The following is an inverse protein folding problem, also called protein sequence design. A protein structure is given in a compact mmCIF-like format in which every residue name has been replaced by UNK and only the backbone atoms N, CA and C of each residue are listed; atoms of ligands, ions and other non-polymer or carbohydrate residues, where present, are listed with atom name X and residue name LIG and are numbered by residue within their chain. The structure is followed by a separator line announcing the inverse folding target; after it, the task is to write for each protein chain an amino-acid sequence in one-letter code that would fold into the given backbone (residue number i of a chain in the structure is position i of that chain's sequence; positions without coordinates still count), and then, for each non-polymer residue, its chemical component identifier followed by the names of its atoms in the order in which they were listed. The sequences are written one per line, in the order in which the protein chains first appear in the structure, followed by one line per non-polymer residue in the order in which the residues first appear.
data_IF_573219703223
#
_entry.id   IF_573219703223
#
_cell.length_a   1.000
_cell.length_b   1.000
_cell.length_c   1.000
_cell.angle_alpha   90.00
_cell.angle_beta   90.00
_cell.angle_gamma   90.00
#
_symmetry.space_group_name_H-M   'P 1'
#
loop_
_entity.id
_entity.type
_entity.pdbx_description
1 polymer ?
#
# COMPACT_ATOMS: atom_id res chain seq x y z
N UNK A 1 20.81 -25.83 -11.64
CA UNK A 1 20.30 -24.67 -11.24
C UNK A 1 20.43 -23.30 -9.82
N UNK A 2 20.68 -22.46 -10.27
CA UNK A 2 21.24 -21.40 -9.13
C UNK A 2 19.35 -21.32 -8.44
N UNK A 3 19.66 -21.36 -7.46
CA UNK A 3 18.66 -21.52 -6.57
C UNK A 3 18.25 -19.84 -6.90
N UNK A 4 16.71 -19.47 -7.02
CA UNK A 4 16.15 -18.10 -7.16
C UNK A 4 16.20 -17.44 -6.24
N UNK A 5 17.22 -16.34 -5.53
CA UNK A 5 16.86 -15.81 -4.24
C UNK A 5 16.28 -14.82 -4.63
N UNK A 6 15.62 -14.26 -3.56
CA UNK A 6 14.49 -13.45 -3.47
C UNK A 6 15.92 -11.60 -2.93
N UNK A 7 15.79 -10.66 -3.46
CA UNK A 7 16.91 -9.92 -3.28
C UNK A 7 16.20 -8.36 -4.03
N UNK A 8 17.56 -7.87 -3.95
CA UNK A 8 16.67 -5.68 -4.09
C UNK A 8 15.87 -5.86 -5.81
N UNK A 9 16.88 -6.87 -6.62
CA UNK A 9 16.65 -6.69 -7.90
C UNK A 9 15.24 -7.27 -8.10
N UNK A 10 14.88 -8.27 -7.90
CA UNK A 10 13.53 -9.44 -7.45
C UNK A 10 12.45 -7.92 -6.84
N UNK A 11 12.73 -7.48 -5.91
CA UNK A 11 11.86 -6.26 -5.47
C UNK A 11 11.68 -5.39 -6.62
N UNK A 12 12.78 -4.51 -7.21
CA UNK A 12 12.34 -3.82 -8.02
C UNK A 12 11.49 -4.25 -9.25
N UNK A 13 11.77 -5.68 -9.74
CA UNK A 13 10.47 -6.10 -10.99
C UNK A 13 9.82 -6.00 -10.69
N UNK A 14 9.35 -6.49 -9.49
CA UNK A 14 8.06 -6.18 -8.79
C UNK A 14 7.27 -5.14 -8.25
N UNK A 15 7.87 -4.11 -8.43
CA UNK A 15 7.32 -3.08 -8.09
C UNK A 15 6.57 -2.01 -9.71
N UNK A 16 5.38 -1.86 -9.44
CA UNK A 16 4.41 -1.27 -10.82
C UNK A 16 5.05 -0.32 -11.40
N UNK A 17 4.67 0.16 -12.48
CA UNK A 17 5.09 0.99 -13.55
C UNK A 17 5.18 2.31 -12.91
N UNK A 18 3.70 2.61 -12.25
CA UNK A 18 3.46 3.30 -11.70
C UNK A 18 3.06 3.13 -10.42
N UNK A 19 3.91 3.28 -9.10
CA UNK A 19 3.96 3.14 -8.28
C UNK A 19 3.29 3.77 -6.75
N UNK A 20 1.91 3.86 -6.42
CA UNK A 20 2.26 4.33 -4.91
C UNK A 20 3.28 4.84 -3.94
N UNK A 21 3.75 5.72 -3.66
CA UNK A 21 4.71 6.44 -2.86
C UNK A 21 4.50 7.94 -2.48
N UNK A 22 5.09 7.95 -1.16
CA UNK A 22 5.16 9.29 -0.54
C UNK A 22 6.37 9.67 0.36
N UNK A 23 7.03 10.90 1.05
CA UNK A 23 7.85 10.67 1.56
C UNK A 23 7.07 11.40 2.93
N UNK A 24 6.55 12.20 3.45
CA UNK A 24 5.25 12.03 4.13
C UNK A 24 3.89 11.93 4.08
N UNK A 25 2.82 11.33 5.06
CA UNK A 25 1.81 11.07 4.55
C UNK A 25 0.96 12.53 4.92
N UNK A 26 1.13 13.71 5.84
CA UNK A 26 0.62 14.65 5.58
C UNK A 26 0.52 15.21 4.20
N UNK A 27 1.63 14.99 3.82
CA UNK A 27 1.87 15.58 2.19
C UNK A 27 0.91 14.61 1.06
N UNK A 28 0.70 13.79 1.72
CA UNK A 28 -0.67 12.62 0.99
C UNK A 28 0.15 11.47 -0.47
N UNK A 29 -0.82 10.57 -0.30
CA UNK A 29 0.28 9.79 -1.26
C UNK A 29 -0.48 9.86 -2.64
N UNK A 30 0.64 9.41 -3.74
CA UNK A 30 0.75 9.93 -5.31
C UNK A 30 1.15 8.37 -5.86
N UNK A 31 0.77 8.73 -6.97
CA UNK A 31 1.28 7.69 -7.92
C UNK A 31 2.54 8.12 -8.80
N UNK A 32 3.73 7.53 -8.91
CA UNK A 32 4.92 8.43 -9.79
C UNK A 32 5.77 7.21 -10.72
N UNK A 33 6.42 6.99 -11.80
CA UNK A 33 6.74 6.85 -12.22
C UNK A 33 7.63 5.36 -11.77
N UNK A 34 8.10 4.45 -12.01
CA UNK A 34 9.06 3.08 -11.03
C UNK A 34 10.12 3.95 -10.15
N UNK A 35 10.87 4.76 -11.18
CA UNK A 35 12.52 5.42 -11.02
C UNK A 35 11.85 6.50 -10.05
N UNK A 36 11.26 7.42 -10.27
CA UNK A 36 10.93 8.18 -9.01
C UNK A 36 10.27 7.58 -7.62
N UNK A 37 9.42 6.88 -7.54
CA UNK A 37 8.70 6.44 -6.88
C UNK A 37 9.97 5.69 -5.78
N UNK A 38 11.16 4.97 -6.23
CA UNK A 38 12.06 4.24 -5.67
C UNK A 38 13.12 5.45 -4.55
N UNK A 39 12.60 6.82 -5.65
CA UNK A 39 13.23 7.38 -4.30
C UNK A 39 12.77 7.98 -2.93
N UNK A 40 11.75 7.39 -3.23
CA UNK A 40 10.57 8.10 -2.00
C UNK A 40 11.04 7.00 -0.91
N UNK A 41 10.67 8.23 0.25
CA UNK A 41 10.78 7.02 1.60
C UNK A 41 9.63 6.10 1.77
N UNK A 42 8.30 6.08 1.41
CA UNK A 42 7.61 5.24 1.17
C UNK A 42 7.10 4.73 0.04
N UNK A 43 6.99 3.27 0.12
CA UNK A 43 6.32 2.72 -1.55
C UNK A 43 5.22 1.80 -1.36
N UNK A 44 4.46 1.27 -2.34
CA UNK A 44 4.16 0.37 -2.31
C UNK A 44 4.07 -0.87 -3.27
N UNK A 45 4.05 -1.62 -2.03
CA UNK A 45 4.67 -3.15 -2.80
C UNK A 45 3.93 -4.07 -3.24
N UNK A 46 2.81 -4.35 -2.47
CA UNK A 46 1.25 -4.95 -3.07
C UNK A 46 0.40 -4.00 -4.15
N UNK A 47 -0.24 -4.18 -5.07
CA UNK A 47 -0.96 -3.45 -5.81
C UNK A 47 -2.66 -3.97 -5.85
N UNK A 48 -3.54 -3.48 -6.53
CA UNK A 48 -5.07 -3.74 -6.59
C UNK A 48 -4.99 -5.02 -7.22
N UNK A 49 -4.46 -5.89 -7.90
CA UNK A 49 -4.61 -6.87 -8.51
C UNK A 49 -3.88 -8.19 -7.86
N UNK A 50 -2.99 -8.24 -7.05
CA UNK A 50 -2.00 -8.67 -6.06
C UNK A 50 -1.21 -8.63 -5.15
N UNK A 51 -1.61 -9.97 -4.41
CA UNK A 51 -0.96 -10.03 -2.93
C UNK A 51 0.61 -10.31 -3.28
N UNK A 52 1.87 -9.51 -3.90
CA UNK A 52 2.99 -10.10 -4.11
C UNK A 52 3.58 -10.80 -2.48
N UNK A 53 3.59 -10.40 -1.44
CA UNK A 53 3.99 -10.56 -0.43
C UNK A 53 3.10 -10.01 0.43
N UNK A 54 3.86 -10.36 1.71
CA UNK A 54 3.00 -9.49 3.01
C UNK A 54 3.82 -8.93 4.01
N UNK A 55 3.52 -7.56 4.53
CA UNK A 55 4.27 -6.23 4.81
C UNK A 55 3.86 -6.63 6.43
N UNK A 56 4.20 -6.81 7.32
CA UNK A 56 3.91 -6.28 8.63
C UNK A 56 5.15 -5.19 9.26
N UNK A 57 4.23 -4.13 9.39
CA UNK A 57 4.63 -3.06 10.78
C UNK A 57 5.00 -3.60 12.02
N UNK A 58 5.96 -3.34 12.59
CA UNK A 58 6.72 -3.60 13.90
C UNK A 58 6.30 -2.60 14.37
N UNK A 59 6.01 -1.77 15.39
CA UNK A 59 6.31 -0.58 16.16
C UNK A 59 6.68 -1.04 17.61
N UNK A 60 7.82 -1.87 17.72
CA UNK A 60 8.63 -1.82 18.67
C UNK A 60 9.96 -1.82 18.59
N UNK A 61 11.18 -1.51 19.65
CA UNK A 61 12.27 -1.14 19.42
C UNK A 61 12.90 -2.64 18.57
N UNK A 62 12.53 -3.68 19.34
CA UNK A 62 12.68 -4.69 18.48
C UNK A 62 12.42 -5.72 17.20
N UNK A 63 11.81 -4.51 16.59
CA UNK A 63 10.86 -4.49 15.14
C UNK A 63 11.88 -5.25 14.28
N UNK A 64 12.96 -5.42 14.18
CA UNK A 64 14.08 -6.36 13.32
C UNK A 64 14.36 -7.37 13.88
N UNK A 65 14.05 -7.89 14.65
CA UNK A 65 14.45 -9.73 15.01
C UNK A 65 13.06 -10.00 15.70
N UNK A 66 11.49 -9.16 15.55
CA UNK A 66 10.43 -9.82 16.24
C UNK A 66 10.08 -11.22 15.65
N UNK A 67 10.70 -11.45 14.08
CA UNK A 67 10.29 -12.72 13.63
C UNK A 67 10.64 -13.86 14.43
N UNK A 68 12.36 -13.45 15.21
CA UNK A 68 13.10 -14.98 15.46
C UNK A 68 12.37 -14.86 17.11
N UNK A 69 12.03 -13.92 17.95
CA UNK A 69 11.36 -14.06 18.82
C UNK A 69 9.81 -14.70 19.25
N UNK A 70 9.29 -14.42 17.83
CA UNK A 70 8.02 -15.15 17.09
C UNK A 70 7.93 -16.27 16.92
N UNK A 71 9.11 -17.14 16.89
CA UNK A 71 9.72 -18.33 16.07
C UNK A 71 8.91 -18.51 14.64
N UNK A 72 9.27 -17.50 13.60
CA UNK A 72 8.70 -17.07 12.34
C UNK A 72 9.45 -17.02 11.65
N UNK A 73 9.50 -17.89 10.60
CA UNK A 73 10.31 -17.78 9.01
C UNK A 73 11.10 -16.52 9.16
N UNK A 74 12.39 -16.18 8.89
CA UNK A 74 13.08 -15.39 8.35
C UNK A 74 12.69 -14.57 7.43
N UNK A 75 12.27 -13.11 7.53
CA UNK A 75 11.87 -12.26 6.27
C UNK A 75 12.83 -12.61 5.29
N UNK A 76 12.08 -12.02 4.20
CA UNK A 76 12.93 -11.55 2.79
C UNK A 76 13.66 -10.46 3.05
N UNK A 77 12.98 -9.62 3.32
CA UNK A 77 13.86 -8.28 3.89
C UNK A 77 12.86 -7.77 5.20
N UNK A 78 14.27 -6.88 5.51
CA UNK A 78 14.05 -6.19 6.89
C UNK A 78 14.72 -4.85 6.84
N UNK A 79 13.37 -3.78 7.15
CA UNK A 79 13.50 -2.73 6.38
C UNK A 79 13.25 -1.51 8.10
N UNK A 80 14.55 -1.52 8.75
CA UNK A 80 14.08 -0.97 10.10
C UNK A 80 14.64 0.67 9.90
N UNK A 81 13.92 1.29 11.35
CA UNK A 81 13.96 2.44 11.41
C UNK A 81 15.20 2.55 12.46
N UNK A 82 16.35 3.28 12.05
CA UNK A 82 17.26 3.00 13.32
C UNK A 82 17.27 4.03 14.56
N UNK A 83 16.31 4.94 14.50
CA UNK A 83 16.06 5.56 15.70
C UNK A 83 15.05 5.46 16.60
N UNK A 84 14.58 4.45 16.74
CA UNK A 84 13.36 3.98 17.58
C UNK A 84 13.43 2.28 17.24
N UNK A 85 13.77 1.69 16.75
CA UNK A 85 13.57 0.10 16.26
C UNK A 85 12.73 -0.24 15.67
N UNK A 86 11.73 0.53 15.20
CA UNK A 86 10.39 -0.12 14.70
C UNK A 86 11.34 -0.33 13.32
N UNK A 87 10.25 -1.38 12.46
CA UNK A 87 11.08 -2.14 11.52
C UNK A 87 9.54 -2.70 10.99
N UNK A 88 9.34 -2.37 9.17
CA UNK A 88 8.92 -3.62 8.27
C UNK A 88 9.39 -4.78 8.15
N UNK A 89 8.32 -5.84 8.16
CA UNK A 89 9.10 -7.43 7.97
C UNK A 89 8.27 -7.58 6.41
N UNK A 90 8.98 -7.96 5.52
CA UNK A 90 8.65 -8.17 4.11
C UNK A 90 8.95 -9.50 4.20
N UNK A 91 7.60 -10.41 3.57
CA UNK A 91 7.50 -12.11 3.35
C UNK A 91 6.98 -12.14 2.00
N UNK A 92 7.88 -12.01 1.15
CA UNK A 92 7.55 -12.31 -0.60
C UNK A 92 7.14 -13.18 -0.65
N UNK A 93 6.22 -13.54 -1.80
CA UNK A 93 5.60 -14.69 -2.30
C UNK A 93 6.31 -14.95 -3.45
N UNK A 94 6.72 -16.34 -3.74
CA UNK A 94 6.76 -17.30 -4.73
C UNK A 94 5.71 -17.01 -6.16
N UNK A 95 4.51 -17.20 -5.62
CA UNK A 95 3.08 -16.91 -6.51
C UNK A 95 2.21 -16.05 -5.88
N UNK A 96 2.49 -15.01 -6.59
CA UNK A 96 1.89 -13.58 -5.86
C UNK A 96 -0.08 -14.20 -5.76
N UNK A 97 -0.58 -13.89 -5.13
CA UNK A 97 -2.40 -13.90 -4.67
C UNK A 97 -2.88 -12.87 -5.59
N UNK A 98 -3.90 -13.69 -6.24
CA UNK A 98 -4.79 -12.59 -7.17
C UNK A 98 -5.80 -12.40 -6.77
N UNK A 99 -6.53 -11.00 -6.19
CA UNK A 99 -7.06 -9.97 -5.68
C UNK A 99 -8.51 -9.83 -6.62
N UNK A 100 -8.64 -10.23 -7.60
CA UNK A 100 -9.79 -9.89 -8.57
C UNK A 100 -10.78 -10.31 -8.44
N UNK A 101 -11.77 -10.27 -8.96
CA UNK A 101 -13.43 -10.68 -8.96
C UNK A 101 -13.20 -12.30 -9.45
N UNK A 102 -12.38 -12.90 -10.41
CA UNK A 102 -12.00 -14.09 -10.90
C UNK A 102 -11.19 -14.99 -10.07
N UNK A 103 -10.43 -14.39 -8.74
CA UNK A 103 -9.86 -14.78 -7.72
C UNK A 103 -10.46 -16.24 -7.07
N UNK A 104 -9.75 -17.19 -7.54
CA UNK A 104 -9.62 -18.26 -6.25
C UNK A 104 -10.16 -18.33 -4.92
N UNK A 105 -10.87 -18.70 -4.31
CA UNK A 105 -11.26 -18.04 -2.90
C UNK A 105 -10.39 -18.77 -1.78
N UNK A 106 -10.02 -20.09 -2.00
CA UNK A 106 -9.19 -20.56 -0.96
C UNK A 106 -7.35 -20.07 -0.84
N UNK A 107 -6.79 -19.40 -1.84
CA UNK A 107 -5.60 -18.64 -1.96
C UNK A 107 -5.82 -17.63 -1.25
N UNK A 108 -7.29 -16.47 -1.12
CA UNK A 108 -7.25 -15.21 -0.56
C UNK A 108 -7.50 -15.93 0.67
N UNK A 109 -8.16 -16.71 1.12
CA UNK A 109 -8.19 -17.12 2.77
C UNK A 109 -7.49 -17.50 2.90
N UNK A 110 -6.13 -18.17 3.20
CA UNK A 110 -5.21 -18.84 3.21
C UNK A 110 -4.03 -17.38 3.22
N UNK A 111 -4.21 -16.55 2.56
CA UNK A 111 -3.32 -15.25 2.40
C UNK A 111 -3.54 -14.41 3.79
N UNK A 112 -5.72 -14.52 3.87
CA UNK A 112 -5.65 -13.49 5.03
C UNK A 112 -5.00 -14.37 6.44
N UNK A 113 -5.63 -15.77 6.61
CA UNK A 113 -5.06 -16.54 7.81
C UNK A 113 -3.49 -16.25 7.89
N UNK A 114 -2.64 -16.39 6.75
CA UNK A 114 -1.17 -16.27 7.53
C UNK A 114 -1.15 -14.06 7.44
N UNK A 115 -1.69 -13.62 7.43
CA UNK A 115 -1.78 -11.98 7.52
C UNK A 115 -2.24 -11.91 9.08
N UNK A 116 -3.10 -12.51 9.29
CA UNK A 116 -4.07 -12.33 10.86
C UNK A 116 -2.90 -13.11 11.81
N UNK A 117 -2.15 -14.29 10.96
CA UNK A 117 -1.41 -15.07 12.09
C UNK A 117 -0.24 -14.75 12.31
N UNK A 118 0.85 -13.91 11.28
CA UNK A 118 1.77 -13.66 11.63
C UNK A 118 1.47 -12.02 12.41
N UNK A 119 0.41 -11.04 12.02
CA UNK A 119 0.22 -10.05 12.71
C UNK A 119 0.31 -9.85 13.86
N UNK A 120 -0.26 -11.10 14.50
CA UNK A 120 -0.54 -11.63 16.25
C UNK A 120 1.03 -11.87 16.89
N UNK A 121 1.52 -12.78 16.11
CA UNK A 121 3.15 -13.46 16.73
C UNK A 121 3.67 -12.13 16.67
N UNK A 122 3.88 -11.45 15.24
CA UNK A 122 4.88 -10.29 15.57
C UNK A 122 4.47 -9.41 16.20
N UNK A 123 3.01 -9.27 17.14
CA UNK A 123 2.22 -8.11 17.72
C UNK A 123 2.84 -6.79 16.91
N UNK A 124 2.72 -6.73 15.72
CA UNK A 124 2.63 -6.09 14.34
C UNK A 124 1.39 -5.12 14.21
N UNK A 125 1.14 -3.94 14.20
CA UNK A 125 -0.11 -3.24 14.33
C UNK A 125 -1.29 -3.47 13.01
N UNK A 126 -2.85 -3.93 13.98
CA UNK A 126 -3.27 -4.24 13.15
C UNK A 126 -4.32 -3.16 12.27
N UNK A 127 -3.66 -1.90 12.56
CA UNK A 127 -4.63 -1.23 11.95
C UNK A 127 -3.69 -0.75 10.62
N UNK A 128 -2.64 -1.33 10.73
CA UNK A 128 -1.44 -0.99 8.90
C UNK A 128 -2.11 -1.91 8.03
N UNK A 129 -2.50 -0.86 6.57
CA UNK A 129 -3.66 -0.89 6.11
C UNK A 129 -2.92 -2.03 4.48
N UNK A 130 -1.52 -2.32 4.93
CA UNK A 130 -0.46 -2.76 3.66
C UNK A 130 -0.56 -2.13 2.62
N UNK A 131 -0.69 -0.64 2.72
CA UNK A 131 -0.91 0.18 1.10
C UNK A 131 0.43 0.93 0.68
N UNK A 132 1.30 1.47 2.19
CA UNK A 132 2.78 1.59 1.51
C UNK A 132 3.80 1.05 2.84
N UNK A 133 4.62 0.61 2.62
CA UNK A 133 5.82 -0.03 3.17
C UNK A 133 6.74 1.09 3.41
N UNK A 134 7.54 1.11 4.40
CA UNK A 134 8.92 1.63 4.25
C UNK A 134 9.85 1.27 3.34
N UNK A 135 10.25 2.31 2.23
CA UNK A 135 11.27 1.91 1.00
C UNK A 135 12.25 1.51 1.10
N UNK A 136 12.87 -0.11 1.02
CA UNK A 136 13.91 -0.72 1.34
C UNK A 136 14.89 -0.49 0.28
N UNK A 137 14.49 0.35 -0.80
CA UNK A 137 15.49 1.29 -1.96
C UNK A 137 16.03 2.67 -1.48
N UNK A 138 15.32 2.81 -0.16
CA UNK A 138 15.77 4.56 0.29
C UNK A 138 16.85 3.99 1.47
N UNK A 139 18.13 3.97 1.17
CA UNK A 139 18.80 3.29 2.07
C UNK A 139 19.17 4.83 3.22
N UNK A 140 19.21 5.62 2.83
CA UNK A 140 19.37 7.17 3.52
C UNK A 140 17.96 7.44 4.63
N UNK A 141 17.29 7.08 4.39
CA UNK A 141 16.43 6.77 5.69
C UNK A 141 15.59 5.41 6.26
N UNK A 142 16.54 4.39 5.60
CA UNK A 142 16.02 3.05 6.41
C UNK A 142 17.34 2.14 6.15
N UNK A 143 17.41 1.43 7.54
CA UNK A 143 18.27 0.29 7.27
C UNK A 143 17.42 -0.91 6.59
N UNK A 144 17.97 -1.46 5.44
CA UNK A 144 17.61 -2.60 4.58
C UNK A 144 18.29 -3.44 4.87
N UNK A 145 17.73 -4.28 5.67
CA UNK A 145 18.55 -6.18 5.39
C UNK A 145 18.20 -6.72 4.77
N UNK A 146 18.61 -7.13 3.22
CA UNK A 146 18.07 -8.48 2.78
C UNK A 146 18.40 -9.54 3.27
N UNK A 147 17.57 -10.46 3.33
CA UNK A 147 18.10 -11.59 3.83
C UNK A 147 18.90 -13.16 2.90
N UNK A 148 18.58 -12.69 1.68
CA UNK A 148 19.27 -13.62 0.57
C UNK A 148 18.21 -14.92 0.46
N UNK A 149 16.97 -15.40 1.22
CA UNK A 149 16.55 -16.25 0.71
C UNK A 149 15.47 -16.57 -0.16
N UNK A 150 14.87 -17.56 -0.49
CA UNK A 150 13.94 -17.54 -1.84
C UNK A 150 12.54 -16.94 -1.31
N UNK A 151 11.97 -15.81 -1.84
CA UNK A 151 10.19 -15.99 -1.86
C UNK A 151 9.37 -17.36 -1.30
N UNK A 152 8.73 -17.27 -0.44
CA UNK A 152 8.03 -18.26 0.11
C UNK A 152 7.00 -18.66 -0.69
N UNK A 153 6.47 -20.52 -0.45
CA UNK A 153 5.03 -20.56 -0.72
C UNK A 153 4.05 -19.84 0.51
N UNK A 154 3.05 -20.08 0.03
CA UNK A 154 1.66 -19.20 0.83
C UNK A 154 1.48 -20.37 1.89
N UNK A 155 1.47 -21.64 1.34
CA UNK A 155 0.90 -22.84 2.50
C UNK A 155 2.20 -22.91 3.16
N UNK A 156 3.30 -22.94 3.15
CA UNK A 156 4.47 -22.91 3.96
C UNK A 156 4.56 -22.05 4.90
N UNK A 157 4.16 -20.94 4.59
CA UNK A 157 3.76 -19.60 5.56
C UNK A 157 2.65 -19.90 6.53
N UNK A 158 1.83 -20.30 6.30
CA UNK A 158 0.66 -20.97 6.58
C UNK A 158 1.05 -22.25 7.95
N UNK A 159 1.62 -22.85 7.69
CA UNK A 159 1.98 -23.98 8.82
C UNK A 159 2.77 -23.29 9.86
N UNK A 160 2.86 -21.94 9.82
CA UNK A 160 3.34 -21.16 11.06
C UNK A 160 2.42 -20.49 11.49
N UNK A 161 1.20 -20.73 11.67
CA UNK A 161 -0.23 -20.00 11.74
C UNK A 161 -0.93 -21.02 12.84
N UNK A 162 -0.98 -20.81 14.13
CA UNK A 162 -1.78 -21.29 15.28
C UNK A 162 -3.06 -21.72 14.79
N UNK A 163 -3.79 -23.14 15.28
CA UNK A 163 -4.47 -23.97 14.51
C UNK A 163 -5.93 -23.25 15.10
N UNK A 164 -5.81 -22.65 16.33
CA UNK A 164 -7.04 -21.62 16.81
C UNK A 164 -7.19 -20.35 15.78
N UNK A 165 -6.70 -19.84 15.24
CA UNK A 165 -6.45 -18.83 14.52
C UNK A 165 -7.56 -19.09 13.31
N UNK A 166 -7.11 -20.62 12.53
CA UNK A 166 -7.21 -20.80 11.61
C UNK A 166 -8.99 -21.65 11.58
N UNK A 167 -9.11 -21.75 12.77
CA UNK A 167 -10.61 -22.11 13.20
C UNK A 167 -11.01 -21.21 13.32
N UNK A 168 -10.68 -20.12 13.95
CA UNK A 168 -11.53 -18.76 14.25
C UNK A 168 -12.27 -17.93 12.89
N UNK A 169 -11.21 -17.71 12.15
CA UNK A 169 -11.59 -17.39 10.61
C UNK A 169 -12.53 -17.88 9.99
N UNK A 170 -12.65 -19.31 10.03
CA UNK A 170 -14.04 -20.00 9.69
C UNK A 170 -15.18 -19.15 10.21
N UNK A 171 -15.00 -18.04 10.88
CA UNK A 171 -16.40 -17.32 11.69
C UNK A 171 -16.11 -16.54 11.11
N UNK A 172 -16.28 -16.33 9.49
CA UNK A 172 -17.41 -15.09 8.69
C UNK A 172 -16.42 -13.42 8.81
N UNK A 173 -15.31 -13.40 9.62
CA UNK A 173 -14.95 -11.43 9.43
C UNK A 173 -13.71 -10.79 8.90
N UNK A 174 -12.73 -11.46 8.11
CA UNK A 174 -11.90 -10.86 7.88
C UNK A 174 -11.36 -11.50 6.51
N UNK A 175 -11.98 -13.08 5.85
CA UNK A 175 -10.94 -13.32 4.75
C UNK A 175 -11.63 -12.54 3.74
N UNK A 176 -12.56 -12.15 3.68
CA UNK A 176 -12.77 -11.27 2.30
C UNK A 176 -12.48 -9.82 2.22
N UNK A 177 -12.31 -9.55 3.21
CA UNK A 177 -11.60 -7.82 3.22
C UNK A 177 -10.37 -7.55 2.50
N UNK A 178 -8.97 -8.03 2.60
CA UNK A 178 -7.86 -8.27 2.46
C UNK A 178 -7.89 -7.54 1.49
N UNK A 179 -8.07 -6.60 0.26
CA UNK A 179 -7.61 -6.39 -0.79
C UNK A 179 -8.93 -5.95 -1.90
N UNK A 180 -10.41 -5.95 -1.37
CA UNK A 180 -11.55 -5.19 -1.23
C UNK A 180 -11.78 -4.04 -0.90
N UNK A 181 -11.51 -4.22 0.40
CA UNK A 181 -11.56 -2.73 1.27
C UNK A 181 -10.23 -2.00 0.91
N UNK A 182 -9.19 -2.02 0.90
CA UNK A 182 -7.76 -1.57 0.68
C UNK A 182 -8.10 -1.21 -1.37
N UNK A 183 -9.01 -1.60 -1.97
CA UNK A 183 -9.05 -1.18 -3.12
C UNK A 183 -10.53 -0.11 -2.81
N UNK A 184 -11.40 -0.28 -2.50
CA UNK A 184 -12.56 0.64 -2.32
C UNK A 184 -11.97 1.82 -1.45
N UNK A 185 -11.30 1.75 -0.37
CA UNK A 185 -10.16 2.98 0.06
C UNK A 185 -9.84 3.66 -0.75
N UNK A 186 -8.83 3.12 -1.84
CA UNK A 186 -8.19 3.50 -2.37
C UNK A 186 -9.03 4.86 -3.78
N UNK A 187 -10.27 3.60 -3.99
CA UNK A 187 -10.48 4.85 -5.08
C UNK A 187 -11.80 5.60 -4.75
N UNK A 188 -11.96 5.24 -3.15
CA UNK A 188 -12.91 6.30 -2.01
C UNK A 188 -12.36 7.61 -2.18
N UNK A 189 -10.84 7.26 -1.50
CA UNK A 189 -10.28 8.05 -1.09
C UNK A 189 -9.85 9.64 -2.52
N UNK A 190 -9.90 8.89 -3.50
CA UNK A 190 -9.72 9.79 -4.36
C UNK A 190 -10.75 10.48 -4.84
N UNK A 191 -11.99 10.12 -4.57
CA UNK A 191 -13.27 11.10 -5.02
C UNK A 191 -13.40 11.92 -3.78
N UNK A 192 -13.17 11.45 -2.58
CA UNK A 192 -13.34 11.99 -1.45
C UNK A 192 -12.35 13.68 -2.07
N UNK A 193 -10.78 13.45 -2.18
CA UNK A 193 -10.28 14.49 -2.28
C UNK A 193 -10.69 15.35 -3.23
N UNK A 194 -11.17 14.90 -4.15
CA UNK A 194 -12.13 16.04 -5.74
C UNK A 194 -12.81 16.99 -4.99
N UNK A 195 -14.07 15.97 -3.90
CA UNK A 195 -15.36 16.85 -3.81
C UNK A 195 -15.26 17.35 -2.71
N UNK A 196 -14.14 17.08 -1.59
CA UNK A 196 -14.41 17.64 -0.14
C UNK A 196 -14.66 19.15 -0.04
N UNK A 197 -13.80 19.99 -1.04
CA UNK A 197 -13.97 21.12 -0.78
C UNK A 197 -15.28 21.99 -1.17
N UNK A 198 -16.27 21.78 -1.98
CA UNK A 198 -17.50 21.43 -1.73
C UNK A 198 -18.59 21.36 -0.48
N UNK A 199 -18.42 20.30 0.12
CA UNK A 199 -18.91 19.94 1.31
C UNK A 199 -18.08 21.18 2.50
N UNK A 200 -16.99 21.38 2.66
CA UNK A 200 -16.42 22.25 3.48
C UNK A 200 -16.68 23.66 3.51
N UNK A 201 -17.49 24.04 2.34
CA UNK A 201 -18.15 25.62 2.12
C UNK A 201 -19.54 25.28 2.66
N UNK A 202 -19.98 23.99 2.63
CA UNK A 202 -21.53 23.73 3.49
C UNK A 202 -21.42 23.77 4.48
N UNK A 203 -20.46 23.52 5.01
CA UNK A 203 -19.96 23.13 6.20
C UNK A 203 -21.03 21.93 6.97
N UNK A 204 -20.97 20.75 5.97
CA UNK A 204 -21.94 19.45 5.96
C UNK A 204 -21.30 18.50 5.96
N UNK A 205 -20.46 18.30 7.14
CA UNK A 205 -19.60 16.53 6.98
C UNK A 205 -20.34 15.26 7.06
N UNK A 206 -21.99 15.32 7.40
CA UNK A 206 -22.71 14.56 7.76
C UNK A 206 -23.20 14.56 6.00
N UNK A 207 -23.42 15.16 5.02
CA UNK A 207 -23.69 15.27 3.82
C UNK A 207 -22.44 14.73 3.43
N UNK A 208 -21.59 15.15 3.42
CA UNK A 208 -20.12 14.32 2.37
C UNK A 208 -20.23 13.00 3.11
N UNK A 209 -20.82 12.19 4.28
CA UNK A 209 -20.19 11.23 4.54
C UNK A 209 -21.37 10.30 3.95
N UNK A 210 -22.66 10.78 3.86
CA UNK A 210 -23.36 10.45 3.07
C UNK A 210 -23.24 9.59 1.59
N UNK A 211 -22.92 11.21 1.18
CA UNK A 211 -22.25 11.22 -0.36
C UNK A 211 -20.89 10.08 -0.90
N UNK A 212 -20.43 9.77 0.51
CA UNK A 212 -19.28 9.03 -0.12
C UNK A 212 -19.72 7.96 0.37
N UNK A 213 -20.39 7.69 1.21
CA UNK A 213 -21.06 5.89 1.85
C UNK A 213 -22.00 5.43 0.42
N UNK A 214 -22.85 6.16 -0.39
CA UNK A 214 -23.68 6.08 -1.42
C UNK A 214 -22.66 5.68 -2.53
N UNK A 215 -21.45 6.58 -2.56
CA UNK A 215 -19.85 5.91 -3.90
C UNK A 215 -19.40 4.66 -3.26
N UNK A 216 -19.55 4.57 -2.17
CA UNK A 216 -18.77 3.62 -1.66
C UNK A 216 -19.60 2.05 -2.23
N UNK A 217 -20.56 2.25 -2.00
CA UNK A 217 -22.00 1.17 -1.83
C UNK A 217 -21.98 0.84 -3.42
N UNK A 218 -22.30 2.19 -4.35
CA UNK A 218 -22.18 1.95 -6.04
C UNK A 218 -20.70 1.02 -6.21
N UNK A 219 -19.86 1.92 -5.83
CA UNK A 219 -18.19 1.35 -6.67
C UNK A 219 -18.24 -0.57 -6.09
N UNK A 220 -18.53 -0.33 -4.63
CA UNK A 220 -18.67 -1.92 -3.98
C UNK A 220 -19.52 -3.30 -4.93
N UNK A 221 -20.65 -2.64 -5.50
CA UNK A 221 -21.58 -3.35 -6.24
C UNK A 221 -21.33 -3.67 -7.44
N UNK A 222 -20.49 -2.73 -7.92
CA UNK A 222 -19.81 -2.69 -9.50
C UNK A 222 -18.34 -3.44 -9.78
N UNK A 223 -17.49 -3.09 -8.47
CA UNK A 223 -16.21 -3.95 -8.28
C UNK A 223 -16.33 -5.40 -7.72
N UNK A 224 -17.36 -5.88 -6.94
CA UNK A 224 -17.21 -6.98 -6.41
C UNK A 224 -18.05 -7.32 -6.11
N UNK A 225 -18.98 -7.49 -7.80
CA UNK A 225 -20.53 -8.00 -7.92
C UNK A 225 -20.45 -9.73 -7.46
N UNK A 226 -19.62 -10.08 -7.33
CA UNK A 226 -19.85 -11.41 -6.86
C UNK A 226 -19.37 -12.15 -5.49
N UNK A 227 -18.99 -11.00 -5.04
CA UNK A 227 -19.08 -10.95 -3.32
C UNK A 227 -18.52 -9.79 -2.75
N UNK A 228 -19.52 -8.64 -2.40
CA UNK A 228 -19.64 -7.16 -1.88
C UNK A 228 -19.44 -7.19 -0.89
N UNK A 229 -18.49 -5.91 0.16
CA UNK A 229 -18.17 -5.86 1.27
C UNK A 229 -19.87 -5.76 1.56
N UNK A 230 -19.60 -5.91 3.32
CA UNK A 230 -20.92 -5.79 4.09
C UNK A 230 -20.89 -4.54 4.55
N UNK A 231 -21.80 -4.02 4.75
CA UNK A 231 -22.54 -3.11 5.24
C UNK A 231 -21.47 -2.58 6.13
N UNK A 232 -20.91 -2.69 6.75
CA UNK A 232 -20.55 -2.73 8.41
C UNK A 232 -18.96 -2.25 7.62
N UNK A 233 -18.97 -2.94 6.63
CA UNK A 233 -17.18 -2.74 6.09
C UNK A 233 -17.13 -1.72 5.18
N UNK A 234 -18.19 -1.07 4.38
CA UNK A 234 -18.39 -0.11 4.31
C UNK A 234 -18.24 1.37 4.69
N UNK A 235 -19.23 1.13 5.86
CA UNK A 235 -19.20 2.43 7.29
C UNK A 235 -17.81 2.18 7.44
N UNK A 236 -17.20 1.53 7.45
CA UNK A 236 -15.64 1.77 8.83
C UNK A 236 -14.77 2.59 7.47
N UNK A 237 -14.64 1.77 6.44
CA UNK A 237 -13.98 2.61 5.27
C UNK A 237 -14.29 4.15 5.01
N UNK A 238 -15.67 4.22 5.37
CA UNK A 238 -16.53 6.01 4.86
C UNK A 238 -16.19 6.54 6.02
N UNK A 239 -16.33 6.12 7.07
CA UNK A 239 -16.17 6.45 8.46
C UNK A 239 -13.94 7.35 8.49
N UNK A 240 -13.49 6.31 7.95
CA UNK A 240 -12.23 6.38 8.39
C UNK A 240 -11.40 7.42 6.89
N UNK A 241 -12.29 7.92 5.74
CA UNK A 241 -11.75 8.07 4.72
C UNK A 241 -12.67 9.79 4.69
N UNK A 242 -13.68 9.57 5.08
CA UNK A 242 -14.40 11.30 5.51
C UNK A 242 -13.48 11.76 6.65
N UNK A 243 -13.75 11.00 8.09
CA UNK A 243 -12.90 11.69 9.27
C UNK A 243 -11.64 12.39 8.94
N UNK A 244 -10.89 11.28 8.07
CA UNK A 244 -9.73 11.80 7.66
C UNK A 244 -8.95 13.39 6.77
N UNK A 245 -10.31 12.96 5.54
CA UNK A 245 -10.29 13.92 4.50
C UNK A 245 -11.08 14.98 5.39
N UNK A 246 -12.13 15.22 6.16
CA UNK A 246 -12.67 16.29 6.57
C UNK A 246 -11.56 17.50 7.63
N UNK A 247 -10.70 16.31 8.31
CA UNK A 247 -9.77 17.18 9.41
C UNK A 247 -8.48 17.70 8.31
N UNK A 248 -8.15 16.86 7.21
CA UNK A 248 -6.81 16.92 7.16
C UNK A 248 -6.54 18.42 5.80
N UNK A 249 -8.10 17.96 4.87
CA UNK A 249 -8.19 18.73 3.75
C UNK A 249 -8.62 20.22 3.89
N UNK A 250 -7.86 21.04 3.30
CA UNK A 250 -8.41 22.57 3.47
C UNK A 250 -8.11 23.41 2.22
N UNK A 251 -8.84 24.51 1.71
CA UNK A 251 -8.56 25.08 0.15
C UNK A 251 -6.91 25.47 0.41
N UNK A 252 -6.57 26.10 1.29
CA UNK A 252 -5.16 26.22 1.76
C UNK A 252 -4.20 25.14 1.42
N UNK A 253 -4.60 23.99 2.22
CA UNK A 253 -3.81 22.93 1.75
C UNK A 253 -3.46 22.34 0.21
N UNK A 254 -4.59 22.21 -0.25
CA UNK A 254 -5.13 22.30 -1.86
C UNK A 254 -4.47 22.91 -2.89
N UNK A 255 -4.33 24.56 -2.22
CA UNK A 255 -3.90 25.56 -2.97
C UNK A 255 -1.97 25.10 -2.78
N UNK A 256 -1.45 24.67 -1.83
CA UNK A 256 0.15 24.80 -1.80
C UNK A 256 -0.01 23.60 -2.33
N UNK A 257 -0.86 22.43 -2.50
CA UNK A 257 -0.47 21.23 -3.33
C UNK A 257 -0.67 21.40 -4.63
N UNK A 258 -1.17 22.14 -4.82
CA UNK A 258 -1.64 22.84 -6.70
C UNK A 258 -0.30 23.12 -7.24
N UNK A 259 -0.01 24.36 -6.08
CA UNK A 259 1.31 25.03 -6.54
C UNK A 259 2.38 24.23 -6.30
N UNK A 260 2.83 23.62 -5.45
CA UNK A 260 4.11 22.22 -6.11
C UNK A 260 4.03 21.69 -7.12
N UNK A 261 2.62 20.88 -7.56
CA UNK A 261 2.34 20.53 -8.76
C UNK A 261 2.62 21.12 -9.72
N UNK A 262 2.07 22.52 -9.93
CA UNK A 262 2.56 23.71 -11.12
C UNK A 262 3.80 23.51 -11.09
N UNK A 263 4.56 24.13 -10.00
CA UNK A 263 6.68 24.10 -10.05
C UNK A 263 6.74 23.07 -10.98
N UNK A 264 6.83 21.80 -10.27
CA UNK A 264 7.35 20.69 -11.03
C UNK A 264 6.77 20.42 -12.14
N UNK A 265 5.41 21.50 -12.87
CA UNK A 265 5.62 21.08 -14.96
C UNK A 265 6.02 22.13 -15.27
N UNK A 266 6.39 23.44 -14.66
CA UNK A 266 6.75 24.21 -15.35
C UNK A 266 8.42 23.90 -15.28
N UNK A 267 9.16 23.27 -14.65
CA UNK A 267 10.36 22.84 -14.90
C UNK A 267 10.42 21.85 -15.90
N UNK A 268 9.21 20.55 -16.36
CA UNK A 268 9.27 19.81 -17.14
C UNK A 268 9.04 20.50 -18.65
N UNK A 269 8.12 21.55 -18.34
CA UNK A 269 7.92 22.48 -19.90
C UNK A 269 9.51 22.82 -19.98
N UNK A 270 10.21 23.45 -19.62
CA UNK A 270 11.05 24.55 -19.57
C UNK A 270 12.41 23.08 -20.25
N UNK A 271 12.66 21.80 -19.67
CA UNK A 271 13.09 21.24 -20.29
C UNK A 271 12.71 20.64 -21.32
N UNK A 272 11.53 20.18 -21.66
CA UNK A 272 11.24 19.88 -23.34
C UNK A 272 11.86 20.60 -24.37
N UNK A 273 11.15 22.19 -23.83
CA UNK A 273 11.64 23.05 -24.73
C UNK A 273 12.98 23.49 -25.05
N UNK A 274 13.65 23.31 -24.07
CA UNK A 274 15.07 23.01 -23.73
C UNK A 274 15.60 22.14 -24.97
N UNK A 275 15.29 21.07 -24.40
CA UNK A 275 15.49 19.68 -25.21
C UNK A 275 15.12 19.89 -26.56
N UNK A 276 13.78 20.07 -26.98
CA UNK A 276 13.69 20.76 -28.52
C UNK A 276 14.21 21.38 -28.96
N UNK A 277 14.42 22.41 -29.10
CA UNK A 277 15.54 23.48 -28.99
C UNK A 277 16.92 23.05 -29.46
N UNK A 278 17.62 22.31 -28.72
CA UNK A 278 18.90 21.61 -28.93
C UNK A 278 18.93 20.71 -30.00
N UNK A 279 18.22 20.02 -30.03
CA UNK A 279 17.81 18.57 -31.00
C UNK A 279 17.41 19.43 -32.34
N UNK A 280 16.54 21.17 -32.57
CA UNK A 280 16.54 21.84 -33.78
C UNK A 280 18.36 22.12 -34.28
N UNK A 281 18.73 22.89 -32.87
CA UNK A 281 20.10 23.43 -33.40
C UNK A 281 21.20 22.27 -34.14
N UNK A 282 20.74 21.39 -33.39
CA UNK A 282 22.21 19.84 -33.95
C UNK A 282 21.26 19.71 -35.26
N UNK A 283 20.15 19.73 -36.20
CA UNK A 283 19.64 19.06 -36.78
C UNK A 283 20.01 20.40 -38.30
N UNK A 284 20.51 21.69 -37.55
CA UNK A 284 20.59 22.67 -38.59
C UNK A 284 22.55 22.36 -39.24
N UNK A 285 23.45 21.70 -38.02
CA UNK A 285 24.20 21.65 -37.97
C UNK A 285 24.84 20.52 -38.72
N UNK A 286 24.21 19.75 -38.95
CA UNK A 286 24.61 18.13 -39.85
C UNK A 286 23.88 18.26 -41.29
#
# INVERSE_FOLDING_TARGET
MRKEIYNEDKYKSQIQKYALCCDDFNDGVYRKPREKATLKKYIGYNNKYFINGFVFDVDHEYGAIAWDMAGLPKPNAIIQNTINGHAHLLYALKIPVLKTNSAKIKPLRLASVVQCGFTERLKADKSYADILMKNPLNIFEWRTTWTDIKAYDLYYLADFVPDVIIKNDSNKRNIHGLGRNVNLFEDLRVIAYKNILKYQESKNEHEFYNYLYLTADIINKQSNSNNPLSHNEIRQICQSVCKWTWKNFSKKQFSIIQSKRGMNNVGKIKNTDTKEKLEKALRILL
#
